data_IF_863952861248
#
_entry.id   IF_863952861248
#
_cell.length_a   1.000
_cell.length_b   1.000
_cell.length_c   1.000
_cell.angle_alpha   90.00
_cell.angle_beta   90.00
_cell.angle_gamma   90.00
#
_symmetry.space_group_name_H-M   'P 1'
#
loop_
_entity.id
_entity.type
_entity.pdbx_description
1 polymer ?
#
# COMPACT_ATOMS: atom_id res chain seq x y z
N UNK A 1 49.26 6.84 40.66
CA UNK A 1 48.28 7.41 40.53
C UNK A 1 47.33 7.04 39.23
N UNK A 2 48.28 7.44 38.06
CA UNK A 2 48.22 7.55 36.37
C UNK A 2 47.62 5.93 36.04
N UNK A 3 48.39 4.93 36.30
CA UNK A 3 47.94 3.55 35.88
C UNK A 3 46.58 3.31 35.96
N UNK A 4 45.33 3.11 37.24
CA UNK A 4 44.37 3.37 37.21
C UNK A 4 43.42 4.16 36.30
N UNK A 5 43.67 5.34 36.54
CA UNK A 5 43.07 6.52 35.50
C UNK A 5 43.15 6.03 34.32
N UNK A 6 43.96 5.68 33.32
CA UNK A 6 44.33 5.41 32.01
C UNK A 6 43.21 3.74 32.08
N UNK A 7 42.92 2.90 33.12
CA UNK A 7 42.21 1.56 33.26
C UNK A 7 41.08 2.46 32.87
N UNK A 8 40.52 3.21 34.06
CA UNK A 8 39.30 3.14 34.22
C UNK A 8 38.59 4.10 32.37
N UNK A 9 38.92 5.03 32.20
CA UNK A 9 39.38 5.47 30.73
C UNK A 9 39.49 4.15 29.28
N UNK A 10 39.53 3.62 29.49
CA UNK A 10 39.38 2.32 28.86
C UNK A 10 38.46 1.80 28.39
N UNK A 11 37.93 1.39 30.01
CA UNK A 11 36.50 0.54 30.23
C UNK A 11 35.40 1.57 29.52
N UNK A 12 35.29 2.83 29.97
CA UNK A 12 34.28 3.75 29.58
C UNK A 12 34.35 4.02 28.14
N UNK A 13 35.66 4.07 27.39
CA UNK A 13 35.33 4.65 25.97
C UNK A 13 34.74 3.02 25.64
N UNK A 14 35.35 0.99 26.01
CA UNK A 14 35.18 0.11 25.39
C UNK A 14 32.89 -0.17 25.78
N UNK A 15 32.90 0.79 26.59
CA UNK A 15 30.96 0.08 27.33
C UNK A 15 30.50 1.38 26.32
N UNK A 16 31.03 2.76 26.22
CA UNK A 16 30.17 3.41 25.20
C UNK A 16 30.09 2.89 23.51
N UNK A 17 31.28 2.35 23.15
CA UNK A 17 31.19 1.85 21.76
C UNK A 17 30.11 0.68 21.79
N UNK A 18 29.98 0.09 22.93
CA UNK A 18 28.74 -1.37 22.81
C UNK A 18 27.83 -0.74 22.95
N UNK A 19 27.40 0.33 23.47
CA UNK A 19 25.93 1.17 23.96
C UNK A 19 25.22 1.99 22.67
N UNK A 20 26.64 2.58 21.69
CA UNK A 20 26.31 2.96 20.48
C UNK A 20 26.18 2.24 19.37
N UNK A 21 26.97 1.21 19.01
CA UNK A 21 26.23 -0.17 18.10
C UNK A 21 24.93 -0.65 18.56
N UNK A 22 24.83 -0.56 19.73
CA UNK A 22 23.51 -1.17 19.53
C UNK A 22 22.31 -0.73 19.36
N UNK A 23 22.45 0.93 19.75
CA UNK A 23 21.56 2.41 19.21
C UNK A 23 21.40 2.33 17.56
N UNK A 24 22.38 1.97 17.02
CA UNK A 24 22.68 2.29 15.41
C UNK A 24 22.05 0.52 15.08
N UNK A 25 22.00 0.00 15.60
CA UNK A 25 21.34 -1.45 15.29
C UNK A 25 19.57 -1.19 15.22
N UNK A 26 19.34 -0.70 16.40
CA UNK A 26 17.75 -0.56 16.99
C UNK A 26 17.49 0.53 15.56
N UNK A 27 18.20 1.43 15.46
CA UNK A 27 17.33 2.41 14.49
C UNK A 27 17.09 1.78 13.07
N UNK A 28 18.17 1.08 12.54
CA UNK A 28 18.37 0.87 11.15
C UNK A 28 16.82 -0.28 10.81
N UNK A 29 16.23 -0.70 11.82
CA UNK A 29 15.23 -1.96 11.49
C UNK A 29 13.90 -1.57 11.74
N UNK A 30 13.82 -0.06 11.49
CA UNK A 30 12.61 0.52 11.35
C UNK A 30 12.10 0.82 10.06
N UNK A 31 12.58 0.74 9.04
CA UNK A 31 12.49 0.96 7.76
C UNK A 31 11.45 -0.23 7.02
N UNK A 32 11.61 -0.70 7.87
CA UNK A 32 10.31 -2.28 6.88
C UNK A 32 8.88 -2.13 7.65
N UNK A 33 8.81 -0.57 7.31
CA UNK A 33 7.05 -0.64 7.24
C UNK A 33 6.62 -0.81 5.93
N UNK A 34 6.66 -2.71 5.67
CA UNK A 34 5.85 -3.07 4.76
C UNK A 34 4.59 -2.57 4.83
N UNK A 35 4.10 -1.65 3.82
CA UNK A 35 2.70 -1.13 3.94
C UNK A 35 1.49 -2.31 3.74
N UNK A 36 0.99 -2.42 4.70
CA UNK A 36 -0.10 -3.02 4.89
C UNK A 36 -1.21 -2.81 4.01
N UNK A 37 -1.24 -3.67 2.83
CA UNK A 37 -1.91 -3.41 1.65
C UNK A 37 -3.46 -3.60 2.42
N UNK A 38 -4.44 -2.90 2.31
CA UNK A 38 -5.64 -2.67 2.69
C UNK A 38 -6.91 -4.06 1.84
N UNK A 39 -7.36 -4.45 2.93
CA UNK A 39 -8.36 -5.31 1.77
C UNK A 39 -9.63 -5.08 1.58
N UNK A 40 -10.04 -5.22 -0.05
CA UNK A 40 -11.35 -4.22 0.24
C UNK A 40 -12.52 -5.54 -0.02
N UNK A 41 -13.63 -5.31 0.29
CA UNK A 41 -14.33 -6.06 0.47
C UNK A 41 -15.98 -5.19 -0.33
N UNK A 42 -16.25 -6.52 -0.76
CA UNK A 42 -17.33 -6.27 -1.51
C UNK A 42 -18.69 -6.85 -1.98
N UNK A 43 -19.64 -6.49 -2.44
CA UNK A 43 -20.94 -6.88 -2.69
C UNK A 43 -20.72 -7.94 -3.45
N UNK A 44 -20.91 -9.31 -3.34
CA UNK A 44 -21.19 -10.57 -4.53
C UNK A 44 -22.60 -10.82 -4.34
N UNK A 45 -23.30 -10.18 -5.03
CA UNK A 45 -24.97 -10.80 -5.39
C UNK A 45 -24.87 -11.94 -6.58
N UNK A 46 -25.38 -12.68 -5.93
CA UNK A 46 -25.54 -14.15 -7.46
C UNK A 46 -26.81 -13.79 -8.09
N UNK A 47 -26.75 -13.09 -9.28
CA UNK A 47 -27.48 -12.52 -10.36
C UNK A 47 -27.48 -10.95 -10.79
N UNK A 48 -26.79 -10.42 -10.97
CA UNK A 48 -26.74 -9.11 -11.32
C UNK A 48 -26.82 -8.04 -10.69
N UNK A 49 -26.67 -8.10 -9.62
CA UNK A 49 -27.00 -6.65 -8.38
C UNK A 49 -26.48 -5.72 -8.86
N UNK A 50 -26.41 -4.06 -9.36
CA UNK A 50 -25.90 -3.40 -9.74
C UNK A 50 -25.30 -2.67 -8.42
N UNK A 51 -25.51 -2.85 -7.08
CA UNK A 51 -24.84 -2.64 -6.04
C UNK A 51 -23.33 -2.14 -6.05
N UNK A 52 -22.61 -0.65 -6.43
CA UNK A 52 -21.34 -0.89 -6.66
C UNK A 52 -20.84 -0.90 -4.91
N UNK A 53 -21.39 -1.75 -3.97
CA UNK A 53 -20.88 -1.50 -2.55
C UNK A 53 -19.84 -1.67 -2.24
N UNK A 54 -18.66 -0.74 -1.72
CA UNK A 54 -17.20 -1.59 -1.17
C UNK A 54 -17.53 -0.76 -0.10
N UNK A 55 -16.55 -1.82 1.11
CA UNK A 55 -15.87 -1.48 2.10
C UNK A 55 -14.53 -1.97 2.65
N UNK A 56 -13.96 -1.29 3.18
CA UNK A 56 -12.94 -1.68 3.99
C UNK A 56 -12.90 -2.90 5.19
N UNK A 57 -13.86 -2.68 5.89
CA UNK A 57 -13.97 -2.83 6.90
C UNK A 57 -14.79 -4.63 6.87
N UNK A 58 -14.19 -5.37 7.64
CA UNK A 58 -14.52 -6.97 7.28
C UNK A 58 -15.92 -7.00 8.20
N UNK A 59 -16.57 -8.16 7.50
CA UNK A 59 -18.37 -8.40 7.89
C UNK A 59 -19.36 -7.16 7.47
N UNK A 60 -19.00 -6.43 6.71
CA UNK A 60 -20.01 -5.83 6.29
C UNK A 60 -21.20 -6.08 5.98
N UNK A 61 -22.50 -5.52 5.84
CA UNK A 61 -23.65 -5.70 5.11
C UNK A 61 -23.54 -5.00 3.62
N UNK A 62 -24.07 -5.52 2.85
CA UNK A 62 -24.55 -4.69 1.39
C UNK A 62 -25.84 -3.56 1.61
N UNK A 63 -26.23 -2.58 0.64
CA UNK A 63 -27.68 -2.46 0.84
C UNK A 63 -28.86 -3.47 0.68
N UNK A 64 -28.39 -4.57 0.01
CA UNK A 64 -29.29 -5.85 -0.29
C UNK A 64 -29.29 -6.58 1.00
N UNK A 65 -28.35 -6.34 2.33
CA UNK A 65 -28.59 -7.51 3.13
C UNK A 65 -27.75 -8.67 3.22
N UNK A 66 -26.41 -9.07 2.25
CA UNK A 66 -26.01 -9.81 2.00
C UNK A 66 -24.45 -9.79 2.41
N UNK A 67 -23.76 -10.51 3.19
CA UNK A 67 -22.39 -10.22 4.00
C UNK A 67 -21.62 -9.45 2.16
N UNK A 68 -20.76 -9.02 2.49
CA UNK A 68 -19.82 -8.39 1.44
C UNK A 68 -18.63 -9.08 1.86
N UNK A 69 -17.82 -9.95 0.77
CA UNK A 69 -16.88 -11.12 0.29
C UNK A 69 -15.82 -10.16 0.47
N UNK A 70 -14.37 -11.01 0.75
CA UNK A 70 -13.01 -9.89 0.53
C UNK A 70 -12.89 -9.89 -1.12
N UNK A 71 -12.39 -8.60 -1.65
CA UNK A 71 -12.07 -8.68 -3.57
C UNK A 71 -10.76 -9.30 -3.31
N UNK A 72 -10.32 -9.63 -4.46
CA UNK A 72 -8.88 -10.36 -4.69
C UNK A 72 -8.52 -8.88 -5.80
N UNK A 73 -9.34 -7.76 -5.69
CA UNK A 73 -8.81 -6.41 -6.66
C UNK A 73 -7.77 -5.79 -5.22
N UNK A 74 -6.52 -5.40 -5.51
CA UNK A 74 -6.04 -4.31 -4.74
C UNK A 74 -6.59 -3.19 -4.63
N UNK A 75 -6.13 -1.91 -4.06
CA UNK A 75 -6.37 -0.46 -3.96
C UNK A 75 -5.45 -0.27 -5.23
N UNK A 76 -6.35 0.47 -6.23
CA UNK A 76 -5.78 1.52 -7.07
C UNK A 76 -4.60 2.42 -6.49
N UNK A 77 -3.46 2.69 -6.88
CA UNK A 77 -2.45 3.72 -6.58
C UNK A 77 -2.84 4.73 -6.95
N UNK A 78 -2.51 5.84 -6.32
CA UNK A 78 -2.58 7.53 -6.87
C UNK A 78 -1.88 7.46 -8.03
N UNK A 79 -1.14 6.58 -8.97
CA UNK A 79 0.38 6.60 -9.48
C UNK A 79 -0.51 5.71 -10.20
N UNK A 80 -0.88 6.02 -11.10
CA UNK A 80 -1.10 4.94 -12.45
C UNK A 80 -0.52 5.05 -13.80
N UNK A 81 0.03 4.14 -15.13
CA UNK A 81 1.04 4.03 -15.99
C UNK A 81 0.26 3.81 -17.01
N UNK A 82 -1.67 3.97 -17.07
CA UNK A 82 -1.88 4.21 -18.20
C UNK A 82 -3.74 4.71 -17.98
N UNK A 83 -4.30 5.42 -19.09
CA UNK A 83 -5.27 6.21 -19.20
C UNK A 83 -5.98 6.02 -20.28
N UNK A 84 -7.55 6.52 -20.32
CA UNK A 84 -8.08 6.49 -21.56
C UNK A 84 -7.51 7.79 -22.39
N UNK A 85 -7.68 7.27 -23.56
CA UNK A 85 -7.44 8.07 -25.43
C UNK A 85 -8.61 8.41 -25.52
N UNK A 86 -9.89 8.07 -25.35
CA UNK A 86 -11.03 8.65 -26.22
C UNK A 86 -11.46 9.56 -26.40
N UNK A 87 -10.82 11.07 -25.81
CA UNK A 87 -10.75 12.18 -26.05
C UNK A 87 -11.95 12.95 -25.49
N UNK A 88 -12.06 14.00 -25.47
CA UNK A 88 -12.67 15.14 -24.40
C UNK A 88 -14.18 14.55 -24.41
N UNK A 89 -15.08 14.12 -25.66
CA UNK A 89 -16.16 13.19 -25.28
C UNK A 89 -16.35 12.41 -24.63
N UNK A 90 -15.51 11.56 -24.03
CA UNK A 90 -15.13 10.47 -23.40
C UNK A 90 -15.37 10.45 -21.96
N UNK A 91 -15.96 10.41 -20.63
CA UNK A 91 -16.47 10.66 -19.65
C UNK A 91 -15.56 9.66 -18.76
N UNK A 92 -15.29 8.55 -19.46
CA UNK A 92 -15.31 7.00 -19.02
C UNK A 92 -13.99 7.07 -18.04
N UNK A 93 -13.17 8.29 -17.98
CA UNK A 93 -12.08 8.28 -16.48
C UNK A 93 -11.06 7.13 -16.41
N UNK A 94 -11.04 6.24 -17.28
CA UNK A 94 -10.41 4.66 -17.11
C UNK A 94 -8.86 4.99 -17.15
N UNK A 95 -8.00 4.82 -15.47
CA UNK A 95 -6.78 4.59 -15.42
C UNK A 95 -6.68 3.18 -14.96
N UNK A 96 -5.49 2.40 -15.37
CA UNK A 96 -4.99 1.43 -15.32
C UNK A 96 -3.58 1.17 -14.66
N UNK A 97 -2.68 0.11 -13.76
CA UNK A 97 -1.59 -0.54 -14.07
C UNK A 97 -0.70 -0.57 -15.17
N UNK A 98 -1.75 -1.36 -15.87
CA UNK A 98 -1.47 -2.03 -16.89
C UNK A 98 -2.03 -2.32 -18.34
N UNK A 99 -1.65 -2.13 -19.73
CA UNK A 99 -1.66 -1.98 -20.80
C UNK A 99 -3.69 -2.59 -20.64
N UNK A 100 -4.37 -2.39 -21.63
CA UNK A 100 -5.83 -2.69 -21.66
C UNK A 100 -6.67 -1.84 -22.65
N UNK A 101 -7.86 -2.25 -22.77
CA UNK A 101 -9.16 -1.34 -23.01
C UNK A 101 -9.79 -0.06 -22.05
N UNK A 102 -10.11 0.89 -22.50
CA UNK A 102 -10.70 1.78 -21.60
C UNK A 102 -12.12 0.86 -21.43
N UNK A 103 -12.42 1.22 -20.28
CA UNK A 103 -13.89 0.70 -20.02
C UNK A 103 -15.10 0.43 -21.33
N UNK A 104 -14.61 1.77 -21.34
CA UNK A 104 -15.97 1.52 -23.07
C UNK A 104 -15.63 0.88 -23.94
N UNK A 105 -14.74 0.54 -24.12
CA UNK A 105 -14.32 -0.59 -25.05
C UNK A 105 -14.13 -0.15 -26.47
N UNK A 106 -14.12 0.95 -26.36
CA UNK A 106 -13.67 1.84 -27.62
C UNK A 106 -12.16 1.84 -28.34
N UNK A 107 -11.50 2.05 -27.06
CA UNK A 107 -9.92 2.16 -27.58
C UNK A 107 -9.32 1.30 -26.77
N UNK A 108 -8.13 1.25 -27.00
CA UNK A 108 -7.01 0.99 -26.19
C UNK A 108 -6.43 2.12 -25.56
N UNK A 109 -6.11 2.19 -24.10
CA UNK A 109 -5.85 3.50 -22.96
C UNK A 109 -4.20 3.35 -23.91
N UNK A 110 -3.83 4.81 -23.64
CA UNK A 110 -2.35 4.95 -23.42
C UNK A 110 -1.40 5.25 -22.39
N UNK A 111 -0.39 4.87 -22.63
CA UNK A 111 0.40 5.28 -21.04
C UNK A 111 0.88 6.91 -20.77
N UNK A 112 0.71 7.06 -19.28
CA UNK A 112 0.98 8.63 -18.76
C UNK A 112 2.38 8.58 -19.30
N UNK A 113 2.47 9.70 -19.56
CA UNK A 113 4.09 10.52 -19.61
C UNK A 113 4.77 10.73 -18.22
#
# INVERSE_FOLDING_TARGET
MLKGLKSNLIIILTVSVIVLSGLLYATNNLNAAEGKKQTIYICYCAGGCLCAFETYEPGGRCVCGLATIPSDREEMSDEYEYECDCGTMCECGTVADEPGLCHCGITEMKEVE
#
